data_IF_487221560221
#
_entry.id   IF_487221560221
#
_cell.length_a   1.000
_cell.length_b   1.000
_cell.length_c   1.000
_cell.angle_alpha   90.00
_cell.angle_beta   90.00
_cell.angle_gamma   90.00
#
_symmetry.space_group_name_H-M   'P 1'
#
loop_
_entity.id
_entity.type
_entity.pdbx_description
1 polymer ?
#
# COMPACT_ATOMS: atom_id res chain seq x y z
N UNK A 1 -8.78 -1.93 -40.19
CA UNK A 1 -8.89 -3.10 -39.82
C UNK A 1 -9.55 -3.03 -38.39
N UNK A 2 -10.27 -4.40 -37.69
CA UNK A 2 -10.74 -4.55 -36.66
C UNK A 2 -9.75 -4.67 -35.59
N UNK A 3 -9.96 -4.06 -34.64
CA UNK A 3 -9.07 -4.53 -33.23
C UNK A 3 -8.42 -5.91 -33.11
N UNK A 4 -9.71 -6.76 -33.50
CA UNK A 4 -9.52 -8.13 -32.92
C UNK A 4 -9.43 -8.82 -34.24
N UNK A 5 -8.71 -9.79 -34.25
CA UNK A 5 -9.36 -10.86 -35.53
C UNK A 5 -10.76 -11.13 -34.83
N UNK A 6 -11.74 -12.13 -35.78
CA UNK A 6 -12.72 -12.83 -35.19
C UNK A 6 -12.50 -14.19 -35.00
N UNK A 7 -13.19 -14.63 -33.95
CA UNK A 7 -12.71 -16.20 -34.08
C UNK A 7 -13.79 -17.08 -33.52
N UNK A 8 -13.82 -17.79 -33.58
CA UNK A 8 -15.57 -18.84 -33.27
C UNK A 8 -15.71 -18.42 -31.74
N UNK A 9 -15.58 -18.77 -31.12
CA UNK A 9 -15.79 -19.17 -29.47
C UNK A 9 -16.22 -17.11 -29.38
N UNK A 10 -15.64 -16.33 -30.03
CA UNK A 10 -15.95 -14.74 -29.49
C UNK A 10 -15.95 -14.30 -28.07
N UNK A 11 -14.62 -14.96 -27.10
CA UNK A 11 -14.53 -14.89 -26.02
C UNK A 11 -13.69 -13.86 -25.54
N UNK A 12 -13.12 -12.68 -26.60
CA UNK A 12 -12.72 -11.68 -26.24
C UNK A 12 -13.79 -10.55 -27.20
N UNK A 13 -13.91 -9.24 -26.39
CA UNK A 13 -14.87 -8.33 -26.96
C UNK A 13 -14.49 -7.10 -26.18
N UNK A 14 -14.40 -6.36 -27.08
CA UNK A 14 -13.67 -5.39 -26.70
C UNK A 14 -14.21 -4.20 -27.57
N UNK A 15 -14.17 -2.21 -26.75
CA UNK A 15 -14.23 -1.17 -26.99
C UNK A 15 -12.81 -0.48 -27.43
N UNK A 16 -12.45 -0.12 -28.65
CA UNK A 16 -11.35 0.24 -28.78
C UNK A 16 -11.38 1.54 -29.40
N UNK A 17 -10.56 2.55 -29.10
CA UNK A 17 -10.77 4.10 -29.68
C UNK A 17 -9.41 4.10 -30.47
N UNK A 18 -9.80 5.42 -31.39
CA UNK A 18 -8.55 5.91 -32.57
C UNK A 18 -7.14 5.98 -31.92
N UNK A 19 -7.23 6.18 -30.76
CA UNK A 19 -6.11 6.77 -30.29
C UNK A 19 -5.23 5.33 -28.93
N UNK A 20 -6.07 3.92 -29.45
CA UNK A 20 -5.82 2.82 -28.36
C UNK A 20 -5.68 2.61 -27.13
N UNK A 21 -7.14 4.01 -26.92
CA UNK A 21 -7.63 3.23 -25.75
C UNK A 21 -8.73 2.01 -25.59
N UNK A 22 -8.31 1.07 -24.50
CA UNK A 22 -8.93 -0.10 -24.61
C UNK A 22 -9.85 -0.21 -23.52
N UNK A 23 -11.14 -0.78 -23.01
CA UNK A 23 -11.76 -1.43 -22.77
C UNK A 23 -12.30 -2.97 -23.37
N UNK A 24 -11.23 -4.41 -22.28
CA UNK A 24 -11.92 -5.14 -23.04
C UNK A 24 -11.94 -6.37 -22.26
N UNK A 25 -13.16 -7.25 -22.40
CA UNK A 25 -13.67 -8.39 -21.98
C UNK A 25 -13.23 -9.31 -22.48
N UNK A 26 -13.03 -10.72 -21.15
CA UNK A 26 -12.29 -11.99 -21.72
C UNK A 26 -13.68 -13.02 -20.84
N UNK A 27 -14.69 -12.78 -21.67
CA UNK A 27 -15.70 -13.90 -21.11
C UNK A 27 -15.14 -15.45 -20.83
N UNK A 28 -14.43 -16.23 -21.22
CA UNK A 28 -13.71 -17.34 -20.59
C UNK A 28 -13.15 -17.09 -19.20
N UNK A 29 -12.60 -16.24 -18.69
CA UNK A 29 -11.81 -15.83 -17.74
C UNK A 29 -12.72 -15.25 -17.09
N UNK A 30 -13.89 -14.48 -17.19
CA UNK A 30 -14.19 -13.60 -16.73
C UNK A 30 -14.12 -12.18 -16.13
N UNK A 31 -12.52 -11.54 -17.28
CA UNK A 31 -11.26 -10.44 -16.86
C UNK A 31 -12.17 -9.21 -17.53
N UNK A 32 -12.15 -7.98 -17.17
CA UNK A 32 -12.11 -6.74 -17.31
C UNK A 32 -11.34 -6.10 -17.34
N UNK A 33 -10.08 -5.43 -18.78
CA UNK A 33 -9.82 -4.27 -18.44
C UNK A 33 -9.53 -3.73 -19.22
N UNK A 34 -9.45 -1.89 -18.54
CA UNK A 34 -9.06 -1.37 -18.81
C UNK A 34 -7.96 -0.71 -19.26
N UNK A 35 -7.77 -0.30 -20.28
CA UNK A 35 -6.15 0.46 -20.79
C UNK A 35 -6.06 1.79 -21.28
N UNK A 36 -4.89 2.34 -21.25
CA UNK A 36 -3.94 3.16 -21.92
C UNK A 36 -3.00 2.96 -22.54
N UNK A 37 -2.80 4.16 -23.60
CA UNK A 37 -1.71 3.05 -24.59
C UNK A 37 -0.48 3.57 -23.74
N UNK A 38 -0.30 4.01 -23.08
CA UNK A 38 0.25 4.12 -21.76
C UNK A 38 0.84 3.15 -21.00
N UNK A 39 0.17 2.30 -20.96
CA UNK A 39 -0.51 0.86 -20.33
C UNK A 39 -0.83 1.33 -18.93
N UNK A 40 -1.44 2.82 -19.00
CA UNK A 40 -2.11 2.49 -17.26
C UNK A 40 -3.42 1.71 -17.41
N UNK A 41 -3.54 0.94 -16.67
CA UNK A 41 -4.50 -0.11 -16.60
C UNK A 41 -5.35 -0.26 -15.13
N UNK A 42 -6.49 -0.72 -14.91
CA UNK A 42 -7.69 -1.07 -14.34
C UNK A 42 -8.01 -2.66 -14.54
N UNK A 43 -7.79 -3.64 -13.91
CA UNK A 43 -7.98 -4.69 -14.04
C UNK A 43 -9.05 -5.29 -13.29
N UNK A 44 -10.10 -6.16 -13.25
CA UNK A 44 -10.79 -7.01 -12.46
C UNK A 44 -10.47 -8.21 -13.07
N UNK A 45 -10.88 -9.17 -12.06
CA UNK A 45 -10.22 -10.43 -12.57
C UNK A 45 -10.82 -11.51 -11.72
N UNK A 46 -12.25 -12.05 -11.79
CA UNK A 46 -13.02 -12.96 -11.14
C UNK A 46 -11.87 -14.27 -11.09
N UNK A 47 -11.49 -14.90 -12.00
CA UNK A 47 -10.50 -16.33 -11.59
C UNK A 47 -9.52 -15.87 -10.77
N UNK A 48 -8.75 -14.98 -10.68
CA UNK A 48 -8.07 -14.17 -9.60
C UNK A 48 -8.61 -13.88 -7.84
N UNK A 49 -9.82 -13.59 -8.05
CA UNK A 49 -10.43 -12.94 -7.26
C UNK A 49 -9.96 -11.71 -6.99
N UNK A 50 -9.74 -10.95 -8.18
CA UNK A 50 -8.79 -9.79 -7.79
C UNK A 50 -9.11 -8.42 -8.49
N UNK A 51 -8.41 -7.51 -7.92
CA UNK A 51 -9.09 -6.36 -8.59
C UNK A 51 -7.56 -5.05 -8.68
N UNK A 52 -6.85 -4.90 -9.55
CA UNK A 52 -5.89 -4.45 -9.76
C UNK A 52 -6.27 -3.10 -10.75
N UNK A 53 -5.01 -1.89 -9.96
CA UNK A 53 -5.20 -0.52 -10.45
C UNK A 53 -3.13 -0.42 -10.64
N UNK A 54 -2.75 -0.25 -12.10
CA UNK A 54 -1.50 -0.44 -12.75
C UNK A 54 -1.05 0.77 -13.25
N UNK A 55 -0.16 1.47 -13.05
CA UNK A 55 0.54 2.40 -13.69
C UNK A 55 2.17 2.20 -14.79
N UNK A 56 2.42 3.24 -15.45
CA UNK A 56 3.82 3.34 -16.67
C UNK A 56 4.81 2.92 -15.60
N UNK A 57 4.89 3.22 -14.34
CA UNK A 57 6.03 3.73 -13.67
C UNK A 57 6.41 2.94 -12.73
N UNK A 58 5.12 1.25 -12.64
CA UNK A 58 5.37 0.24 -11.54
C UNK A 58 4.80 0.47 -10.43
N UNK A 59 3.92 1.30 -10.06
CA UNK A 59 3.24 1.29 -9.16
C UNK A 59 1.44 0.71 -9.03
N UNK A 60 1.46 0.42 -8.03
CA UNK A 60 0.42 -0.54 -7.71
C UNK A 60 -0.82 -0.87 -6.58
N UNK A 61 -1.95 -0.94 -7.34
CA UNK A 61 -2.72 -1.14 -5.49
C UNK A 61 -3.51 -2.31 -6.06
N UNK A 62 -3.48 -3.40 -5.39
CA UNK A 62 -4.26 -4.90 -5.90
C UNK A 62 -5.20 -4.91 -4.36
N UNK A 63 -6.20 -5.65 -4.42
CA UNK A 63 -7.06 -5.96 -4.10
C UNK A 63 -7.06 -7.30 -4.48
N UNK A 64 -7.64 -8.51 -3.11
CA UNK A 64 -7.56 -9.78 -3.25
C UNK A 64 -8.10 -10.26 -2.17
N UNK A 65 -8.34 -11.66 -1.70
CA UNK A 65 -8.50 -12.64 -1.01
C UNK A 65 -7.36 -12.30 0.63
N UNK A 66 -6.60 -11.97 0.05
CA UNK A 66 -5.30 -11.60 1.18
C UNK A 66 -5.29 -9.81 1.53
N UNK A 67 -6.03 -9.25 1.01
CA UNK A 67 -6.44 -7.80 1.60
C UNK A 67 -5.83 -6.77 0.64
N UNK A 68 -5.41 -5.71 0.31
CA UNK A 68 -4.91 -4.97 -0.22
C UNK A 68 -3.08 -4.25 0.14
N UNK A 69 -2.70 -4.67 -1.10
CA UNK A 69 -1.64 -4.11 -1.17
C UNK A 69 -1.12 -2.57 -2.14
N UNK A 70 -0.45 -1.80 -1.20
CA UNK A 70 -0.25 -0.51 -2.21
C UNK A 70 1.40 -0.52 -2.27
N UNK A 71 1.72 -0.36 -3.26
CA UNK A 71 3.20 -0.64 -3.88
C UNK A 71 3.57 0.51 -4.81
N UNK A 72 4.86 1.37 -4.66
CA UNK A 72 5.49 2.79 -5.55
C UNK A 72 6.75 1.78 -5.60
N UNK A 73 7.33 1.97 -6.99
CA UNK A 73 8.44 1.85 -7.22
C UNK A 73 9.72 3.40 -6.81
N UNK A 74 8.64 4.32 -6.27
CA UNK A 74 9.26 5.22 -5.59
C UNK A 74 9.04 5.78 -4.27
N UNK A 75 8.56 7.20 -4.13
CA UNK A 75 7.83 7.35 -2.72
C UNK A 75 6.12 6.94 -2.77
N UNK A 76 5.90 7.37 -1.57
CA UNK A 76 4.43 7.14 -1.34
C UNK A 76 4.25 8.14 -0.04
N UNK A 77 3.31 9.00 -0.61
CA UNK A 77 3.08 10.35 0.51
C UNK A 77 1.75 10.19 0.85
N UNK A 78 1.58 10.26 1.84
CA UNK A 78 -0.13 10.25 2.83
C UNK A 78 -0.44 11.52 3.30
N UNK A 79 -1.15 12.67 2.97
CA UNK A 79 -1.53 13.75 3.98
C UNK A 79 -2.81 13.85 4.05
N UNK A 80 -3.15 14.35 5.01
CA UNK A 80 -4.51 14.70 5.15
C UNK A 80 -4.79 16.13 5.96
N UNK A 81 -5.69 16.80 5.52
CA UNK A 81 -5.50 18.52 5.79
C UNK A 81 -6.15 18.74 7.38
N UNK A 82 -7.05 17.77 8.53
CA UNK A 82 -7.28 17.61 9.36
C UNK A 82 -7.02 16.84 10.14
N UNK A 83 -7.28 15.01 9.69
CA UNK A 83 -6.89 13.79 10.42
C UNK A 83 -6.76 13.05 9.79
N UNK A 84 -5.90 12.14 10.57
CA UNK A 84 -5.67 10.61 9.47
C UNK A 84 -5.43 9.63 10.84
N UNK A 85 -6.44 8.44 10.93
CA UNK A 85 -6.63 7.82 11.57
C UNK A 85 -6.57 6.26 11.07
N UNK A 86 -5.38 5.89 12.27
CA UNK A 86 -5.04 3.91 11.10
C UNK A 86 -4.80 3.23 12.39
N UNK A 87 -5.63 1.48 12.29
CA UNK A 87 -5.99 1.48 13.24
C UNK A 87 -6.47 -0.38 12.90
N UNK A 88 -5.39 -1.33 13.96
CA UNK A 88 -5.77 -2.44 13.03
C UNK A 88 -5.92 -3.27 14.90
N UNK A 89 -6.60 -4.34 14.62
CA UNK A 89 -7.50 -5.21 15.66
C UNK A 89 -6.03 -6.52 16.40
N UNK A 90 -5.83 -7.29 15.48
CA UNK A 90 -4.98 -8.44 15.73
C UNK A 90 -3.41 -7.87 15.73
N UNK A 91 -3.02 -6.86 14.95
CA UNK A 91 -1.84 -6.60 14.76
C UNK A 91 -1.61 -5.54 13.88
N UNK A 92 -0.04 -5.02 13.75
CA UNK A 92 0.64 -4.07 12.61
C UNK A 92 2.09 -4.06 13.17
N UNK A 93 2.89 -3.81 12.19
CA UNK A 93 4.02 -3.52 11.84
C UNK A 93 4.72 -2.42 10.94
N UNK A 94 5.72 -1.20 11.22
CA UNK A 94 5.95 -0.23 10.68
C UNK A 94 7.31 -1.14 10.91
N UNK A 95 8.32 -1.39 9.76
CA UNK A 95 9.26 -1.65 9.09
C UNK A 95 10.14 -0.70 8.05
N UNK A 96 11.24 0.06 8.29
CA UNK A 96 11.86 0.40 7.54
C UNK A 96 13.71 -0.55 7.30
N UNK A 97 13.93 -1.27 6.30
CA UNK A 97 14.76 -2.46 6.80
C UNK A 97 16.35 -1.37 6.57
N UNK A 98 16.34 -0.67 5.51
CA UNK A 98 17.99 0.16 5.25
C UNK A 98 18.12 1.80 5.60
N UNK A 99 17.19 2.38 6.19
CA UNK A 99 16.84 3.74 6.04
C UNK A 99 16.27 3.96 7.69
N UNK A 100 16.16 5.32 7.47
CA UNK A 100 15.39 6.02 9.01
C UNK A 100 14.05 5.75 9.16
N UNK A 101 13.91 6.14 10.07
CA UNK A 101 12.33 6.32 10.94
C UNK A 101 12.25 7.41 11.78
N UNK A 102 11.71 8.71 11.28
CA UNK A 102 11.67 9.40 11.89
C UNK A 102 9.79 9.79 12.24
N UNK A 103 9.80 9.92 13.50
CA UNK A 103 8.38 10.36 13.82
C UNK A 103 8.68 12.20 15.02
N UNK A 104 7.68 13.15 13.88
CA UNK A 104 8.07 14.10 14.68
C UNK A 104 6.50 14.74 14.87
N UNK A 105 5.59 15.34 16.13
CA UNK A 105 4.59 15.52 16.02
C UNK A 105 5.01 17.14 17.51
N UNK A 106 4.03 17.69 17.92
CA UNK A 106 3.21 18.45 19.17
C UNK A 106 3.83 17.63 20.49
N UNK A 107 2.93 16.78 19.54
CA UNK A 107 2.78 15.65 21.05
C UNK A 107 2.82 14.08 20.63
N UNK A 108 3.92 13.36 20.80
CA UNK A 108 3.68 11.97 20.55
C UNK A 108 2.88 11.22 22.10
N UNK A 109 2.35 9.96 21.61
CA UNK A 109 2.04 8.60 22.82
C UNK A 109 2.05 7.87 22.06
N UNK A 110 3.01 7.43 23.19
CA UNK A 110 2.92 5.57 22.90
C UNK A 110 2.53 4.67 24.33
N UNK A 111 1.48 3.79 23.87
CA UNK A 111 0.99 2.99 24.73
C UNK A 111 1.30 1.45 24.89
N UNK A 112 1.71 0.73 25.54
CA UNK A 112 1.95 -1.15 25.55
C UNK A 112 1.43 -1.35 26.78
N UNK A 113 0.27 -1.80 26.44
CA UNK A 113 -0.61 -1.92 27.90
C UNK A 113 0.25 -3.77 28.39
N UNK A 114 1.13 -4.76 27.69
CA UNK A 114 1.70 -5.76 28.33
C UNK A 114 2.78 -5.27 28.30
N UNK A 115 3.50 -5.14 27.73
CA UNK A 115 5.32 -4.74 27.19
C UNK A 115 5.05 -3.73 26.16
N UNK A 116 6.34 -2.90 26.88
CA UNK A 116 6.83 -1.37 25.57
C UNK A 116 8.64 -2.00 25.45
N UNK A 117 8.56 -1.79 24.00
CA UNK A 117 9.91 -2.19 24.39
C UNK A 117 10.68 -1.52 22.93
N UNK A 118 11.49 -0.54 23.16
CA UNK A 118 12.38 0.74 22.48
C UNK A 118 14.18 0.32 22.90
N UNK A 119 14.79 -0.27 21.94
CA UNK A 119 15.83 -0.83 21.59
C UNK A 119 16.59 -0.91 20.87
N UNK A 120 17.62 0.33 20.72
CA UNK A 120 18.22 0.78 19.67
C UNK A 120 20.14 -0.71 19.78
N UNK A 121 20.73 -0.74 18.54
CA UNK A 121 21.66 -1.67 18.89
C UNK A 121 22.75 -1.30 19.51
N UNK A 122 23.09 -0.16 18.63
CA UNK A 122 24.16 0.74 19.06
C UNK A 122 23.98 1.61 19.44
N UNK A 123 23.47 2.29 19.72
CA UNK A 123 22.45 3.50 21.30
C UNK A 123 21.43 3.55 21.11
N UNK A 124 20.63 3.93 22.11
CA UNK A 124 19.59 4.44 22.84
C UNK A 124 19.85 5.71 23.40
N UNK A 125 19.06 7.34 23.07
CA UNK A 125 18.97 7.96 23.44
C UNK A 125 17.41 8.97 24.06
N UNK A 126 17.28 9.24 25.01
CA UNK A 126 16.63 10.27 25.69
C UNK A 126 17.04 11.61 26.13
N UNK A 127 16.48 12.68 25.22
CA UNK A 127 16.76 14.01 25.27
C UNK A 127 15.97 14.87 25.47
N UNK A 128 15.50 16.00 26.88
CA UNK A 128 14.63 16.83 26.88
C UNK A 128 15.67 18.43 27.50
N UNK A 129 14.76 18.95 27.32
CA UNK A 129 15.26 20.29 27.95
C UNK A 129 14.90 20.92 29.25
N UNK A 130 13.48 19.70 29.19
CA UNK A 130 13.02 19.86 30.45
C UNK A 130 12.71 18.89 31.68
N UNK A 131 11.93 18.32 32.35
CA UNK A 131 12.23 17.32 32.62
C UNK A 131 12.34 15.58 32.05
N UNK A 132 12.79 14.86 32.63
CA UNK A 132 12.97 13.16 31.77
C UNK A 132 12.27 13.02 32.90
N UNK A 133 10.78 12.08 32.85
CA UNK A 133 10.96 11.25 34.31
C UNK A 133 10.41 9.49 33.93
N UNK A 134 11.42 9.20 34.06
CA UNK A 134 11.20 7.44 34.27
C UNK A 134 11.26 6.78 35.48
N UNK A 135 10.07 6.19 35.30
CA UNK A 135 9.69 5.45 36.41
C UNK A 135 9.12 3.90 36.32
N UNK A 136 9.95 3.06 37.83
CA UNK A 136 9.29 1.87 37.46
C UNK A 136 9.64 1.25 38.82
N UNK A 137 9.28 -0.12 39.38
CA UNK A 137 9.58 -1.05 40.24
C UNK A 137 11.24 -0.65 40.61
N UNK A 138 11.78 -0.69 39.21
CA UNK A 138 13.57 -0.96 39.07
C UNK A 138 13.31 -0.54 38.08
N UNK A 139 14.60 0.58 38.43
CA UNK A 139 14.86 0.51 37.22
C UNK A 139 16.88 1.01 37.03
N UNK A 140 16.89 -0.13 36.39
CA UNK A 140 18.20 -0.47 36.00
C UNK A 140 18.97 0.76 35.07
N UNK A 141 20.18 0.95 35.65
CA UNK A 141 21.07 1.98 34.23
C UNK A 141 22.46 1.58 34.75
N UNK A 142 23.48 1.04 33.73
CA UNK A 142 24.42 0.52 33.75
C UNK A 142 25.19 1.11 32.47
#
# INVERSE_FOLDING_TARGET
APAFTPDAPNNTKAIVTRTKMKIEFQEDKDIITITTPKNNQVIFNDEEGSIKLADSNSNTITMSSSGIEIKSASAVTIKAATELNMSATSGGSCKVSGGDLSMEALNVSCNGQVTFKAQGAASAQLTASGEVKVQGAMVMIN
#
